data_IF_107082916532
#
_entry.id   IF_107082916532
#
_cell.length_a   1.000
_cell.length_b   1.000
_cell.length_c   1.000
_cell.angle_alpha   90.00
_cell.angle_beta   90.00
_cell.angle_gamma   90.00
#
_symmetry.space_group_name_H-M   'P 1'
#
loop_
_entity.id
_entity.type
_entity.pdbx_description
1 polymer ?
#
# COMPACT_ATOMS: atom_id res chain seq x y z
N UNK A 1 15.97 -1.97 -5.52
CA UNK A 1 15.32 -1.50 -6.76
C UNK A 1 14.72 0.06 -6.34
N UNK A 2 14.93 1.12 -7.13
CA UNK A 2 14.73 2.34 -6.93
C UNK A 2 12.98 2.18 -7.37
N UNK A 3 12.10 3.05 -6.55
CA UNK A 3 10.64 2.66 -6.41
C UNK A 3 10.07 3.59 -7.93
N UNK A 4 10.80 4.15 -8.62
CA UNK A 4 10.43 4.60 -10.12
C UNK A 4 10.67 3.57 -11.04
N UNK A 5 11.52 3.19 -10.85
CA UNK A 5 11.45 1.62 -11.93
C UNK A 5 10.78 0.00 -11.65
N UNK A 6 10.49 0.54 -9.92
CA UNK A 6 9.68 -0.52 -9.86
C UNK A 6 8.34 -0.36 -10.86
N UNK A 7 7.74 1.03 -10.75
CA UNK A 7 6.36 1.79 -10.81
C UNK A 7 6.34 2.13 -12.14
N UNK A 8 7.50 2.15 -13.00
CA UNK A 8 7.61 1.75 -14.59
C UNK A 8 7.17 0.41 -15.18
N UNK A 9 8.38 -0.51 -14.52
CA UNK A 9 7.85 -1.32 -15.10
C UNK A 9 6.44 -2.05 -14.56
N UNK A 10 5.52 -1.95 -13.23
CA UNK A 10 4.32 -2.27 -13.23
C UNK A 10 3.34 -1.61 -14.11
N UNK A 11 3.43 -0.53 -14.28
CA UNK A 11 2.79 0.33 -15.43
C UNK A 11 3.34 -0.32 -17.06
N UNK A 12 4.37 -0.76 -17.43
CA UNK A 12 4.05 -1.31 -18.99
C UNK A 12 3.61 -2.80 -18.71
N UNK A 13 3.56 -3.47 -17.30
CA UNK A 13 3.29 -5.04 -17.34
C UNK A 13 1.48 -4.68 -17.40
N UNK A 14 1.17 -3.37 -17.04
CA UNK A 14 -0.27 -3.28 -17.02
C UNK A 14 -0.82 -2.99 -18.35
N UNK A 15 -0.26 -1.95 -19.38
CA UNK A 15 0.13 -2.22 -21.06
C UNK A 15 0.01 -3.69 -21.78
N UNK A 16 0.92 -4.07 -21.24
CA UNK A 16 1.30 -5.82 -21.49
C UNK A 16 -0.04 -6.40 -21.55
N UNK A 17 -0.74 -6.30 -20.30
CA UNK A 17 -2.03 -6.84 -20.13
C UNK A 17 -3.47 -6.18 -20.87
N UNK A 18 -3.16 -5.09 -21.08
CA UNK A 18 -4.47 -4.88 -21.88
C UNK A 18 -4.04 -5.25 -23.41
N UNK A 19 -2.50 -5.52 -24.28
CA UNK A 19 -2.60 -5.65 -25.12
C UNK A 19 -3.11 -7.19 -25.36
N UNK A 20 -2.69 -8.27 -23.95
CA UNK A 20 -2.82 -9.85 -24.15
C UNK A 20 -4.41 -10.22 -24.00
N UNK A 21 -5.37 -8.85 -23.79
CA UNK A 21 -6.86 -9.44 -23.91
C UNK A 21 -7.35 -9.42 -21.86
N UNK A 22 -7.01 -8.48 -21.00
CA UNK A 22 -7.41 -8.55 -20.45
C UNK A 22 -8.77 -7.98 -19.94
N UNK A 23 -8.93 -6.56 -20.94
CA UNK A 23 -10.63 -6.44 -21.06
C UNK A 23 -11.56 -7.31 -21.74
N UNK A 24 -11.02 -8.61 -22.52
CA UNK A 24 -12.17 -9.47 -23.12
C UNK A 24 -12.33 -10.45 -21.68
N UNK A 25 -10.83 -10.73 -20.76
CA UNK A 25 -11.10 -11.67 -19.68
C UNK A 25 -12.70 -11.11 -19.01
N UNK A 26 -12.21 -9.63 -18.31
CA UNK A 26 -12.85 -9.29 -17.56
C UNK A 26 -14.37 -8.85 -17.92
N UNK A 27 -14.43 -8.67 -18.73
CA UNK A 27 -16.10 -8.71 -19.71
C UNK A 27 -16.32 -10.06 -19.36
N UNK A 28 -15.40 -10.61 -20.33
CA UNK A 28 -16.41 -12.54 -20.30
C UNK A 28 -16.57 -12.99 -18.89
N UNK A 29 -15.68 -12.96 -17.81
CA UNK A 29 -15.93 -12.75 -16.10
C UNK A 29 -17.46 -12.21 -15.60
N UNK A 30 -17.93 -10.58 -16.10
CA UNK A 30 -18.60 -10.09 -15.74
C UNK A 30 -20.33 -10.60 -16.17
N UNK A 31 -20.07 -11.24 -18.04
CA UNK A 31 -21.16 -11.79 -18.37
C UNK A 31 -21.48 -13.48 -17.90
N UNK A 32 -20.62 -14.22 -17.92
CA UNK A 32 -20.49 -15.37 -17.19
C UNK A 32 -21.19 -15.08 -15.82
N UNK A 33 -20.98 -13.86 -14.63
CA UNK A 33 -21.80 -14.10 -13.76
C UNK A 33 -22.93 -13.11 -13.66
N UNK A 34 -23.94 -13.28 -14.96
CA UNK A 34 -25.13 -12.81 -14.92
C UNK A 34 -24.95 -11.04 -14.94
N UNK A 35 -24.13 -9.91 -15.68
CA UNK A 35 -23.72 -8.98 -15.77
C UNK A 35 -23.58 -8.19 -14.27
N UNK A 36 -22.92 -8.76 -13.61
CA UNK A 36 -22.38 -8.57 -12.42
C UNK A 36 -21.32 -8.66 -12.27
N UNK A 37 -20.09 -8.48 -10.95
CA UNK A 37 -19.41 -8.64 -10.63
C UNK A 37 -19.42 -9.72 -9.17
N UNK A 38 -19.20 -11.41 -9.56
CA UNK A 38 -19.86 -11.81 -7.84
C UNK A 38 -19.05 -11.20 -6.57
N UNK A 39 -19.89 -11.45 -5.85
CA UNK A 39 -19.41 -11.54 -4.20
C UNK A 39 -18.01 -12.48 -4.12
N UNK A 40 -16.78 -12.55 -4.29
CA UNK A 40 -16.03 -13.25 -4.38
C UNK A 40 -14.58 -12.70 -3.92
N UNK A 41 -13.63 -12.95 -3.59
CA UNK A 41 -12.29 -13.35 -3.68
C UNK A 41 -11.72 -12.37 -4.90
N UNK A 42 -11.98 -13.07 -6.47
CA UNK A 42 -11.86 -13.01 -8.15
C UNK A 42 -12.02 -11.88 -8.24
N UNK A 43 -13.39 -11.21 -7.66
CA UNK A 43 -14.11 -9.88 -7.69
C UNK A 43 -13.16 -8.64 -7.26
N UNK A 44 -12.57 -8.87 -6.47
CA UNK A 44 -11.60 -8.00 -5.50
C UNK A 44 -10.31 -8.37 -6.32
N UNK A 45 -9.72 -9.07 -7.20
CA UNK A 45 -8.69 -8.71 -8.20
C UNK A 45 -8.64 -7.10 -8.84
N UNK A 46 -7.96 -6.34 -8.74
CA UNK A 46 -7.15 -5.49 -10.08
C UNK A 46 -7.37 -5.66 -11.11
N UNK A 47 -8.26 -4.50 -11.73
CA UNK A 47 -8.84 -4.86 -13.21
C UNK A 47 -10.34 -5.20 -13.13
N UNK A 48 -10.44 -5.93 -12.22
CA UNK A 48 -12.23 -5.96 -12.31
C UNK A 48 -12.82 -5.68 -11.98
N UNK A 49 -13.21 -4.32 -10.93
CA UNK A 49 -13.61 -3.54 -10.64
C UNK A 49 -13.38 -2.55 -11.55
N UNK A 50 -12.45 -1.86 -11.71
CA UNK A 50 -11.99 -0.54 -12.70
C UNK A 50 -12.78 -0.64 -13.79
N UNK A 51 -12.69 -2.32 -14.75
CA UNK A 51 -13.33 -1.71 -15.66
C UNK A 51 -15.31 -2.10 -15.58
N UNK A 52 -15.71 -3.00 -14.33
CA UNK A 52 -16.75 -3.58 -15.03
C UNK A 52 -17.83 -2.41 -14.60
N UNK A 53 -17.29 -0.82 -13.78
CA UNK A 53 -17.56 -0.13 -13.44
C UNK A 53 -18.89 0.76 -14.62
N UNK A 54 -17.94 0.37 -15.94
CA UNK A 54 -18.09 0.83 -16.97
C UNK A 54 -19.10 0.29 -18.14
N UNK A 55 -19.49 -1.20 -17.81
CA UNK A 55 -20.12 -2.16 -18.77
C UNK A 55 -21.38 -1.71 -17.89
N UNK A 56 -22.55 -1.44 -19.28
CA UNK A 56 -23.86 -1.43 -19.16
C UNK A 56 -24.41 -2.13 -19.46
N UNK A 57 -25.53 -2.29 -19.17
CA UNK A 57 -26.88 -3.56 -18.83
C UNK A 57 -27.05 -3.68 -20.36
N UNK A 58 -26.77 -2.61 -21.60
CA UNK A 58 -27.58 -1.94 -22.83
C UNK A 58 -26.67 -2.33 -23.70
N UNK A 59 -25.09 -2.00 -23.65
CA UNK A 59 -24.30 -2.41 -24.45
C UNK A 59 -22.76 -2.72 -24.09
N UNK A 60 -23.05 -4.03 -23.24
CA UNK A 60 -21.37 -4.60 -22.62
C UNK A 60 -20.38 -4.49 -23.73
N UNK A 61 -20.45 -4.23 -24.26
CA UNK A 61 -19.53 -4.18 -25.43
C UNK A 61 -19.28 -2.55 -26.12
N UNK A 62 -19.52 -1.93 -25.11
CA UNK A 62 -18.99 -0.35 -25.63
C UNK A 62 -19.00 0.25 -24.40
N UNK A 63 -17.40 -0.17 -24.30
CA UNK A 63 -16.52 0.98 -23.30
C UNK A 63 -16.12 2.16 -24.30
N UNK A 64 -16.32 3.37 -23.93
CA UNK A 64 -15.52 4.30 -24.60
C UNK A 64 -14.03 4.45 -24.59
N UNK A 65 -12.91 5.18 -25.40
CA UNK A 65 -12.07 4.65 -25.48
C UNK A 65 -11.16 6.07 -23.70
N UNK A 66 -12.40 7.13 -23.69
CA UNK A 66 -11.96 7.80 -22.01
C UNK A 66 -12.34 6.86 -20.90
N UNK A 67 -13.33 5.97 -21.20
CA UNK A 67 -13.73 5.35 -19.94
C UNK A 67 -12.54 3.70 -19.56
N UNK A 68 -11.92 3.82 -20.93
CA UNK A 68 -10.84 2.39 -20.91
C UNK A 68 -9.25 3.88 -20.56
N UNK A 69 -9.49 4.21 -21.09
CA UNK A 69 -8.10 5.13 -20.35
C UNK A 69 -8.10 5.44 -18.81
N UNK A 70 -9.25 5.96 -18.24
CA UNK A 70 -9.87 6.11 -17.07
C UNK A 70 -9.67 5.00 -16.25
N UNK A 71 -10.18 3.47 -16.70
CA UNK A 71 -9.64 2.31 -15.73
C UNK A 71 -8.54 1.97 -15.76
N UNK A 72 -7.48 2.13 -16.89
CA UNK A 72 -6.20 1.87 -17.11
C UNK A 72 -5.46 2.79 -16.06
N UNK A 73 -5.77 3.88 -15.78
CA UNK A 73 -5.38 4.93 -14.60
C UNK A 73 -5.26 4.03 -13.68
N UNK A 74 -6.32 3.98 -13.27
CA UNK A 74 -6.89 3.21 -11.98
C UNK A 74 -6.38 1.82 -11.74
N UNK A 75 -6.00 1.14 -12.36
CA UNK A 75 -5.72 0.26 -12.45
C UNK A 75 -4.11 -0.38 -12.58
N UNK A 76 -3.15 0.87 -13.13
CA UNK A 76 -2.07 1.54 -12.91
C UNK A 76 -1.41 1.58 -11.38
N UNK A 77 -2.39 2.77 -11.00
CA UNK A 77 -2.67 3.56 -9.39
C UNK A 77 -2.30 2.16 -8.28
N UNK A 78 -3.14 1.36 -8.91
CA UNK A 78 -3.82 0.55 -7.59
C UNK A 78 -2.85 -0.97 -7.42
N UNK A 79 -2.25 -0.96 -8.64
CA UNK A 79 -1.12 -1.99 -8.52
C UNK A 79 0.15 -1.59 -8.06
N UNK A 80 0.31 -0.01 -8.33
CA UNK A 80 1.64 0.78 -7.56
C UNK A 80 1.08 0.84 -6.00
N UNK A 81 0.11 0.96 -5.69
CA UNK A 81 -0.72 0.67 -4.41
C UNK A 81 -0.36 0.05 -3.57
N UNK A 82 -0.59 -1.39 -4.30
CA UNK A 82 -0.37 -2.85 -3.87
C UNK A 82 0.86 -3.26 -3.88
N UNK A 83 1.92 -3.15 -4.51
CA UNK A 83 3.05 -3.20 -4.94
C UNK A 83 3.95 -2.56 -3.49
N UNK A 84 3.67 -1.77 -2.81
CA UNK A 84 3.87 -1.06 -1.62
C UNK A 84 3.52 -1.43 -0.29
N UNK A 85 1.95 -1.64 -0.73
CA UNK A 85 1.78 -2.87 0.49
C UNK A 85 2.44 -3.89 0.83
N UNK A 86 2.65 -4.72 0.02
CA UNK A 86 3.63 -5.63 -0.20
C UNK A 86 5.11 -5.59 0.88
N UNK A 87 5.78 -4.31 -0.12
CA UNK A 87 6.38 -4.13 0.52
C UNK A 87 6.51 -3.94 2.22
N UNK A 88 5.81 -3.08 2.34
CA UNK A 88 5.36 -2.50 3.62
C UNK A 88 5.00 -3.47 5.19
N UNK A 89 4.05 -5.01 4.13
CA UNK A 89 3.54 -5.93 5.10
C UNK A 89 5.27 -6.83 5.21
N UNK A 90 5.74 -6.89 3.78
CA UNK A 90 6.95 -7.76 4.71
C UNK A 90 8.26 -7.11 5.14
N UNK A 91 8.38 -5.51 5.28
CA UNK A 91 9.01 -4.62 6.30
C UNK A 91 8.94 -4.44 7.19
N UNK A 92 7.26 -4.30 7.47
CA UNK A 92 6.79 -4.32 8.68
C UNK A 92 5.72 -5.36 9.97
N UNK A 93 5.91 -6.70 8.73
CA UNK A 93 5.33 -7.94 9.53
C UNK A 93 6.14 -9.21 9.67
N UNK A 94 6.06 -9.31 8.31
CA UNK A 94 7.10 -10.62 7.73
C UNK A 94 8.93 -10.53 8.90
N UNK A 95 9.35 -9.45 7.91
CA UNK A 95 10.75 -9.62 8.90
C UNK A 95 10.87 -9.66 10.11
N UNK A 96 9.85 -9.04 10.87
CA UNK A 96 9.78 -9.19 12.83
C UNK A 96 9.14 -10.50 13.19
N UNK A 97 8.42 -10.97 12.39
CA UNK A 97 8.08 -12.66 12.69
C UNK A 97 8.92 -13.33 12.19
N UNK A 98 9.45 -13.15 11.16
CA UNK A 98 10.66 -14.18 11.05
C UNK A 98 11.81 -13.77 12.26
N UNK A 99 12.59 -12.66 12.28
CA UNK A 99 13.35 -12.59 13.36
C UNK A 99 13.08 -13.01 14.82
N UNK A 100 11.85 -12.98 15.27
CA UNK A 100 11.25 -13.85 16.21
C UNK A 100 11.11 -15.29 16.17
N UNK A 101 11.64 -15.54 15.55
CA UNK A 101 11.13 -17.26 14.66
C UNK A 101 12.68 -18.21 14.78
N UNK A 102 12.98 -19.26 14.93
CA UNK A 102 13.89 -19.84 14.76
C UNK A 102 14.72 -19.69 13.28
N UNK A 103 13.78 -18.79 12.75
CA UNK A 103 14.52 -18.93 11.27
C UNK A 103 16.05 -17.42 11.45
N UNK A 104 15.65 -17.02 12.95
CA UNK A 104 17.18 -15.91 13.03
C UNK A 104 17.93 -16.87 13.13
N UNK A 105 18.13 -17.93 13.40
CA UNK A 105 19.85 -18.60 13.26
C UNK A 105 19.93 -19.49 11.99
N UNK A 106 19.37 -19.26 10.78
CA UNK A 106 18.73 -19.56 9.13
C UNK A 106 19.27 -18.21 8.67
N UNK A 107 19.75 -17.08 8.93
CA UNK A 107 19.48 -16.04 8.30
C UNK A 107 19.17 -16.48 6.83
N UNK A 108 19.95 -17.09 6.63
CA UNK A 108 20.62 -17.12 4.76
C UNK A 108 18.81 -17.99 3.72
N UNK A 109 18.19 -18.69 4.61
CA UNK A 109 16.88 -19.01 4.22
C UNK A 109 15.71 -17.92 3.64
N UNK A 110 16.02 -16.89 4.08
CA UNK A 110 15.03 -15.55 3.41
C UNK A 110 15.64 -14.91 2.86
N UNK A 111 15.65 -14.93 1.43
CA UNK A 111 16.62 -13.94 0.14
C UNK A 111 15.72 -13.41 -0.43
N UNK A 112 16.23 -11.75 -0.47
CA UNK A 112 15.76 -11.06 -1.30
C UNK A 112 16.44 -10.46 -2.51
N UNK A 113 16.01 -11.59 -3.89
CA UNK A 113 16.73 -11.24 -4.82
C UNK A 113 15.76 -9.60 -5.77
N UNK A 114 16.56 -9.10 -6.70
CA UNK A 114 15.64 -8.07 -7.31
C UNK A 114 15.99 -8.78 -8.93
N UNK A 115 15.29 -8.36 -9.33
CA UNK A 115 15.42 -8.83 -11.08
C UNK A 115 14.98 -6.98 -12.15
N UNK A 116 16.23 -7.23 -12.38
CA UNK A 116 15.82 -5.87 -13.56
C UNK A 116 15.46 -6.43 -14.97
N UNK A 117 15.07 -5.52 -15.22
CA UNK A 117 14.44 -5.76 -16.77
C UNK A 117 15.14 -6.24 -17.72
N UNK A 118 14.96 -7.54 -18.52
CA UNK A 118 15.99 -7.77 -19.45
C UNK A 118 16.88 -9.14 -19.10
N UNK A 119 16.95 -8.34 -17.86
CA UNK A 119 18.15 -9.60 -16.90
C UNK A 119 17.30 -11.22 -16.56
N UNK A 120 18.07 -12.21 -17.10
CA UNK A 120 17.42 -13.43 -16.29
C UNK A 120 17.55 -13.20 -15.52
N UNK A 121 16.68 -13.60 -14.01
CA UNK A 121 16.52 -13.83 -12.98
C UNK A 121 17.23 -15.49 -12.20
N UNK A 122 16.85 -16.40 -13.23
CA UNK A 122 16.94 -17.44 -12.86
C UNK A 122 18.77 -17.96 -12.37
N UNK A 123 19.77 -17.63 -13.24
CA UNK A 123 21.39 -17.19 -12.50
C UNK A 123 21.27 -16.94 -11.20
N UNK A 124 20.83 -15.99 -10.87
CA UNK A 124 20.87 -15.33 -9.74
C UNK A 124 20.12 -16.51 -8.62
N UNK A 125 18.80 -16.76 -9.42
CA UNK A 125 18.19 -17.79 -8.23
C UNK A 125 18.63 -19.46 -8.14
N UNK A 126 19.12 -20.05 -9.34
CA UNK A 126 19.78 -20.76 -9.07
C UNK A 126 21.02 -20.72 -7.90
N UNK A 127 21.85 -19.98 -8.03
CA UNK A 127 22.95 -19.39 -7.74
C UNK A 127 22.85 -19.45 -5.90
N UNK A 128 22.21 -18.79 -5.59
CA UNK A 128 21.02 -19.09 -4.38
C UNK A 128 20.64 -20.25 -3.72
N UNK A 129 20.44 -20.84 -5.12
CA UNK A 129 19.47 -22.52 -4.73
C UNK A 129 21.15 -23.22 -4.35
N UNK A 130 21.67 -23.44 -5.17
CA UNK A 130 23.08 -23.83 -5.41
C UNK A 130 24.10 -23.91 -3.75
N UNK A 131 24.38 -22.68 -3.37
CA UNK A 131 24.55 -21.97 -1.94
C UNK A 131 23.93 -22.53 -1.02
N UNK A 132 22.08 -22.73 -0.75
CA UNK A 132 21.50 -23.23 -0.17
C UNK A 132 21.34 -24.82 -0.24
N UNK A 133 21.65 -25.51 -1.10
CA UNK A 133 21.80 -27.02 -1.06
C UNK A 133 22.81 -27.57 -1.23
N UNK A 134 24.46 -26.48 -1.12
CA UNK A 134 25.49 -27.26 -1.07
C UNK A 134 25.92 -27.85 -2.24
N UNK A 135 25.37 -28.18 -3.18
CA UNK A 135 25.66 -28.64 -4.39
C UNK A 135 26.88 -28.16 -5.77
N UNK A 136 27.36 -26.57 -4.54
CA UNK A 136 28.30 -25.54 -5.57
C UNK A 136 29.67 -24.82 -4.94
N UNK A 137 30.79 -25.00 -5.13
CA UNK A 137 31.48 -24.29 -4.08
C UNK A 137 30.65 -23.06 -3.94
N UNK A 138 30.73 -22.48 -2.72
CA UNK A 138 30.34 -21.52 -2.11
C UNK A 138 31.05 -20.58 -2.92
N UNK A 139 30.51 -19.41 -3.73
CA UNK A 139 30.81 -18.30 -3.59
C UNK A 139 29.76 -17.46 -2.90
N UNK A 140 30.51 -16.26 -2.54
CA UNK A 140 29.93 -15.44 -1.21
C UNK A 140 28.87 -15.04 -1.71
N UNK A 141 27.61 -15.17 -1.34
CA UNK A 141 26.87 -14.04 -1.45
C UNK A 141 26.50 -12.91 -0.97
N UNK A 142 26.28 -11.64 -1.79
CA UNK A 142 26.42 -10.43 -0.97
C UNK A 142 25.57 -10.66 0.43
N UNK A 143 25.72 -9.81 1.58
CA UNK A 143 24.75 -10.33 2.75
C UNK A 143 23.96 -8.97 2.51
N UNK A 144 23.92 -7.79 1.23
CA UNK A 144 22.71 -7.41 1.45
C UNK A 144 21.37 -8.65 0.44
N UNK A 145 21.43 -9.16 0.32
CA UNK A 145 20.56 -10.63 -0.33
C UNK A 145 19.88 -10.89 1.08
N UNK A 146 20.31 -10.85 2.24
CA UNK A 146 19.74 -11.70 3.29
C UNK A 146 18.95 -10.58 4.24
N UNK A 147 17.61 -10.21 4.25
CA UNK A 147 17.08 -9.32 5.02
C UNK A 147 17.04 -9.77 6.78
N UNK A 148 17.57 -11.04 6.97
CA UNK A 148 17.56 -11.38 8.10
C UNK A 148 19.36 -11.47 8.93
N UNK A 149 20.16 -10.98 7.77
CA UNK A 149 21.05 -10.52 8.65
C UNK A 149 21.66 -9.27 9.24
N UNK A 150 20.33 -8.45 8.48
CA UNK A 150 20.18 -6.95 9.16
C UNK A 150 19.60 -6.70 10.42
N UNK A 151 20.52 -5.38 11.30
CA UNK A 151 19.15 -5.63 12.26
C UNK A 151 18.10 -5.15 12.22
N UNK A 152 16.99 -5.35 12.80
CA UNK A 152 15.75 -5.36 12.31
C UNK A 152 15.80 -3.76 13.83
N UNK A 153 15.51 -2.31 13.35
CA UNK A 153 15.29 -1.30 14.07
C UNK A 153 14.41 -1.66 15.45
N UNK A 154 14.45 -0.97 16.54
CA UNK A 154 13.84 -1.08 17.56
C UNK A 154 12.54 -0.22 17.06
N UNK A 155 11.71 -1.08 17.71
CA UNK A 155 10.24 -0.27 17.07
C UNK A 155 9.29 -0.04 18.61
N UNK A 156 9.06 1.62 18.88
CA UNK A 156 8.27 1.63 19.79
C UNK A 156 7.07 1.14 19.99
N UNK A 157 6.37 0.57 21.41
CA UNK A 157 5.55 -0.25 21.28
C UNK A 157 4.17 1.06 20.88
N UNK A 158 3.20 0.04 19.96
CA UNK A 158 2.35 0.68 19.63
C UNK A 158 1.43 1.40 20.39
N UNK A 159 0.70 2.22 20.84
CA UNK A 159 0.33 3.29 21.76
C UNK A 159 -0.80 3.91 21.56
N UNK A 160 -1.58 3.99 22.52
CA UNK A 160 -3.02 4.21 22.10
C UNK A 160 -3.12 5.83 23.62
N UNK A 161 -2.99 7.24 22.97
CA UNK A 161 -3.40 8.37 23.97
C UNK A 161 -4.35 9.03 23.49
N UNK A 162 -5.41 9.45 24.65
CA UNK A 162 -6.05 10.58 24.35
C UNK A 162 -5.43 11.51 24.20
N UNK A 163 -6.08 12.74 23.23
CA UNK A 163 -5.60 14.64 23.16
C UNK A 163 -6.65 14.88 23.82
N UNK A 164 -6.35 15.40 24.71
CA UNK A 164 -7.58 16.48 25.97
C UNK A 164 -7.99 17.57 24.66
N UNK A 165 -7.08 18.24 24.49
CA UNK A 165 -7.19 19.50 23.40
C UNK A 165 -8.58 19.43 22.53
N UNK A 166 -7.70 17.94 21.43
CA UNK A 166 -8.83 17.76 20.24
C UNK A 166 -9.74 16.82 20.75
N UNK A 167 -10.28 16.19 21.40
CA UNK A 167 -11.01 15.09 22.17
C UNK A 167 -10.84 14.64 20.84
N UNK A 168 -9.43 13.75 21.03
CA UNK A 168 -9.43 12.42 20.06
C UNK A 168 -8.65 11.64 20.53
N UNK A 169 -8.75 10.10 20.05
CA UNK A 169 -7.78 9.37 20.39
C UNK A 169 -6.51 8.67 18.94
N UNK A 170 -5.63 8.54 19.72
CA UNK A 170 -4.41 8.85 18.65
C UNK A 170 -3.73 7.38 18.89
N UNK A 171 -3.64 6.78 18.18
CA UNK A 171 -3.61 5.26 17.87
C UNK A 171 -2.05 5.43 17.07
N UNK A 172 -0.92 4.49 17.68
CA UNK A 172 0.02 4.50 16.90
C UNK A 172 1.52 4.32 17.42
N UNK A 173 2.66 4.41 16.92
CA UNK A 173 3.91 4.50 17.46
C UNK A 173 4.12 6.32 17.06
N UNK A 174 4.48 6.73 18.16
CA UNK A 174 5.00 8.28 18.00
C UNK A 174 4.20 8.84 17.40
N UNK A 175 2.82 8.66 17.50
CA UNK A 175 1.74 9.18 16.92
C UNK A 175 1.46 10.29 17.38
N UNK A 176 1.17 10.29 18.75
CA UNK A 176 1.49 11.45 19.63
C UNK A 176 1.75 12.81 19.39
N UNK A 177 3.27 12.77 19.29
CA UNK A 177 4.17 13.47 19.10
C UNK A 177 3.87 13.88 17.92
N UNK A 178 3.48 13.33 16.65
CA UNK A 178 3.00 14.02 15.05
C UNK A 178 1.73 14.68 15.56
N UNK A 179 1.01 14.48 16.01
CA UNK A 179 -0.55 14.59 16.24
C UNK A 179 -0.39 16.09 16.92
N UNK A 180 0.83 16.54 17.99
CA UNK A 180 0.74 17.48 18.83
C UNK A 180 1.83 18.70 17.91
N UNK A 181 2.01 18.14 16.96
CA UNK A 181 2.94 19.34 16.12
C UNK A 181 1.89 19.10 14.47
N UNK A 182 0.98 18.46 14.68
CA UNK A 182 -0.11 18.97 13.57
C UNK A 182 -0.60 20.18 13.13
N UNK A 183 -1.16 20.88 11.81
CA UNK A 183 -1.80 22.12 12.12
C UNK A 183 -3.41 22.49 13.01
N UNK A 184 -3.97 21.10 13.14
CA UNK A 184 -5.16 20.88 13.50
C UNK A 184 -4.85 20.63 15.11
N UNK A 185 -3.99 20.57 15.87
CA UNK A 185 -3.94 20.47 17.08
C UNK A 185 -3.12 22.18 17.82
N UNK A 186 -2.54 22.62 16.52
CA UNK A 186 -2.31 24.19 16.31
C UNK A 186 -3.51 24.77 16.59
N UNK A 187 -4.19 24.60 15.51
CA UNK A 187 -5.63 24.83 15.86
C UNK A 187 -6.34 25.05 16.37
N UNK A 188 -7.07 23.52 17.39
CA UNK A 188 -7.40 23.75 18.70
C UNK A 188 -7.31 24.42 19.91
N UNK A 189 -5.78 24.49 19.71
CA UNK A 189 -4.70 25.48 20.96
C UNK A 189 -5.42 26.60 20.52
N UNK A 190 -5.29 27.38 19.51
CA UNK A 190 -5.47 28.72 19.01
C UNK A 190 -7.37 29.00 19.38
N UNK A 191 -7.99 28.13 19.00
CA UNK A 191 -9.35 28.10 19.40
C UNK A 191 -9.96 28.51 20.77
N UNK A 192 -8.68 27.23 21.80
CA UNK A 192 -8.98 27.47 22.85
C UNK A 192 -8.57 28.65 23.80
N UNK A 193 -7.85 29.20 23.57
CA UNK A 193 -6.78 30.94 23.41
C UNK A 193 -8.09 31.47 23.41
N UNK A 194 -8.91 31.41 21.94
CA UNK A 194 -9.81 32.66 21.78
C UNK A 194 -11.12 32.37 22.71
N UNK A 195 -11.66 31.33 22.89
CA UNK A 195 -12.74 30.87 23.78
C UNK A 195 -12.18 31.48 25.08
N UNK A 196 -11.12 31.17 25.89
CA UNK A 196 -10.38 31.76 26.83
C UNK A 196 -11.06 33.40 27.01
N UNK A 197 -10.31 34.01 25.86
CA UNK A 197 -9.86 35.75 25.68
C UNK A 197 -11.96 36.15 25.72
N UNK A 198 -12.66 35.60 24.90
CA UNK A 198 -13.95 35.58 24.18
C UNK A 198 -15.07 35.52 25.94
N UNK A 199 -14.15 34.40 26.33
CA UNK A 199 -14.80 34.40 27.92
C UNK A 199 -15.32 35.41 29.06
N UNK A 200 -13.86 35.43 29.17
CA UNK A 200 -13.36 37.21 30.11
C UNK A 200 -13.57 38.45 29.67
N UNK A 201 -13.83 38.72 28.40
CA UNK A 201 -14.09 40.38 27.62
C UNK A 201 -15.51 39.85 27.44
N UNK A 202 -16.18 38.92 27.43
CA UNK A 202 -18.25 39.06 27.13
C UNK A 202 -18.89 38.29 28.14
N UNK A 203 -17.95 37.59 29.04
CA UNK A 203 -18.81 36.75 30.03
C UNK A 203 -19.53 35.36 29.30
N UNK A 204 -19.64 35.30 28.30
CA UNK A 204 -20.14 34.03 27.72
C UNK A 204 -18.68 33.22 26.11
N UNK A 205 -19.33 32.52 26.11
CA UNK A 205 -18.73 31.31 25.18
C UNK A 205 -18.62 31.76 23.83
N UNK A 206 -17.53 31.87 23.46
CA UNK A 206 -17.76 31.82 21.42
C UNK A 206 -18.10 30.77 20.84
N UNK A 207 -19.78 31.16 20.35
CA UNK A 207 -19.97 30.67 19.71
C UNK A 207 -19.36 29.61 18.53
N UNK A 208 -19.79 28.21 18.25
CA UNK A 208 -19.10 27.46 17.81
C UNK A 208 -18.46 27.56 15.86
N UNK A 209 -17.55 27.04 15.02
CA UNK A 209 -17.23 27.80 14.13
C UNK A 209 -18.29 26.83 13.25
N UNK A 210 -19.29 28.11 12.24
CA UNK A 210 -19.97 27.54 11.13
C UNK A 210 -19.28 26.61 10.31
N UNK A 211 -20.31 25.25 10.67
CA UNK A 211 -19.80 24.37 9.70
C UNK A 211 -20.03 24.78 7.94
N UNK A 212 -19.25 24.82 7.68
CA UNK A 212 -19.28 25.20 5.59
C UNK A 212 -20.31 23.81 5.86
N UNK A 213 -21.65 24.42 5.26
CA UNK A 213 -22.38 23.37 4.64
C UNK A 213 -21.66 23.05 3.18
N UNK A 214 -21.76 21.48 3.10
CA UNK A 214 -20.74 21.48 1.37
C UNK A 214 -22.07 21.48 0.56
N UNK A 215 -22.54 22.59 0.16
CA UNK A 215 -22.60 22.70 -1.30
C UNK A 215 -21.74 21.93 -2.62
#
# INVERSE_FOLDING_TARGET
MEREVLDDFLNRRVDLMLQRGMLGEVKAFWLKNGRKLPHNSLSGAIGCKEFSQFFTSDNPSLISSSDCENAVAQIKSNTRRYARQQERWIQNRLLPLLHSSSLKEAPTHFVQLWVQEGVDALPSVQRTLDTFLGTSPVQPLAESLFPLKQQLASREPVSQKECKICKILVYGRGQMVIHLKSKRHRGSLRRLALEKEHREKYGRELPPPKRKRNS
#
